data_IF_945899132340
#
_entry.id   IF_945899132340
#
_cell.length_a   1.000
_cell.length_b   1.000
_cell.length_c   1.000
_cell.angle_alpha   90.00
_cell.angle_beta   90.00
_cell.angle_gamma   90.00
#
_symmetry.space_group_name_H-M   'P 1'
#
loop_
_entity.id
_entity.type
_entity.pdbx_description
1 polymer ?
#
# COMPACT_ATOMS: atom_id res chain seq x y z
N UNK A 1 14.14 -0.80 -12.93
CA UNK A 1 12.50 -0.99 -12.37
C UNK A 1 12.02 -0.03 -13.59
N UNK A 2 10.79 -0.94 -14.62
CA UNK A 2 10.25 0.42 -15.47
C UNK A 2 9.22 0.77 -14.55
N UNK A 3 8.67 2.00 -14.56
CA UNK A 3 8.21 2.53 -13.70
C UNK A 3 6.45 2.23 -14.62
N UNK A 4 5.50 1.78 -12.95
CA UNK A 4 4.31 1.89 -13.67
C UNK A 4 3.83 2.93 -14.34
N UNK A 5 2.50 2.64 -15.19
CA UNK A 5 1.96 3.41 -15.75
C UNK A 5 1.08 4.14 -15.45
N UNK A 6 0.84 5.38 -15.29
CA UNK A 6 -0.30 6.31 -14.35
C UNK A 6 -1.68 5.40 -14.33
N UNK A 7 -2.20 4.85 -15.61
CA UNK A 7 -2.90 3.73 -14.92
C UNK A 7 -3.13 2.67 -14.17
N UNK A 8 -1.61 2.38 -14.68
CA UNK A 8 -1.61 0.65 -13.65
C UNK A 8 -1.74 1.32 -12.24
N UNK A 9 -0.79 3.01 -11.76
CA UNK A 9 -1.10 3.26 -10.69
C UNK A 9 -2.47 3.50 -9.93
N UNK A 10 -3.32 4.02 -10.99
CA UNK A 10 -4.25 4.54 -10.32
C UNK A 10 -5.45 3.14 -9.97
N UNK A 11 -5.27 2.08 -11.02
CA UNK A 11 -5.90 0.73 -10.69
C UNK A 11 -5.38 -0.04 -9.42
N UNK A 12 -4.30 0.31 -9.13
CA UNK A 12 -3.60 -0.21 -7.66
C UNK A 12 -4.41 0.29 -6.79
N UNK A 13 -4.50 2.18 -6.72
CA UNK A 13 -4.94 2.98 -5.63
C UNK A 13 -6.11 2.87 -5.36
N UNK A 14 -7.27 2.36 -6.47
CA UNK A 14 -8.62 2.36 -6.23
C UNK A 14 -9.10 1.01 -6.05
N UNK A 15 -8.35 -0.29 -6.09
CA UNK A 15 -8.32 -1.49 -5.70
C UNK A 15 -8.32 -1.69 -4.28
N UNK A 16 -6.82 -0.47 -3.72
CA UNK A 16 -6.64 -0.93 -2.39
C UNK A 16 -7.83 -0.38 -1.64
N UNK A 17 -8.02 0.56 -1.97
CA UNK A 17 -9.05 1.90 -1.55
C UNK A 17 -10.49 1.02 -1.14
N UNK A 18 -10.54 0.29 -2.15
CA UNK A 18 -11.84 -0.97 -2.13
C UNK A 18 -12.24 -2.01 -1.57
N UNK A 19 -10.77 -2.64 -1.60
CA UNK A 19 -10.49 -4.13 -1.14
C UNK A 19 -10.21 -3.89 -0.10
N UNK A 20 -9.73 -2.66 0.69
CA UNK A 20 -9.49 -3.46 2.50
C UNK A 20 -10.70 -2.92 2.90
N UNK A 21 -11.47 -2.16 2.60
CA UNK A 21 -12.85 -1.56 4.18
C UNK A 21 -13.65 -2.92 3.45
N UNK A 22 -14.02 -3.29 2.38
CA UNK A 22 -14.72 -4.81 1.87
C UNK A 22 -14.06 -5.96 2.96
N UNK A 23 -12.89 -6.17 2.36
CA UNK A 23 -12.10 -7.06 3.33
C UNK A 23 -12.47 -7.06 4.47
N UNK A 24 -12.03 -6.14 5.08
CA UNK A 24 -12.93 -5.89 7.08
C UNK A 24 -14.00 -5.86 6.77
N UNK A 25 -14.83 -5.96 6.37
CA UNK A 25 -16.48 -5.78 6.59
C UNK A 25 -16.82 -7.14 6.06
N UNK A 26 -16.06 -7.55 5.69
CA UNK A 26 -16.16 -9.59 5.31
C UNK A 26 -15.32 -9.77 6.56
N UNK A 27 -14.52 -9.63 7.28
CA UNK A 27 -14.24 -10.10 8.29
C UNK A 27 -14.25 -9.95 9.22
N UNK A 28 -15.14 -9.00 9.75
CA UNK A 28 -16.21 -9.05 11.15
C UNK A 28 -17.37 -9.15 10.64
N UNK A 29 -17.90 -9.46 9.38
CA UNK A 29 -19.38 -10.70 9.36
C UNK A 29 -19.48 -11.47 9.27
N UNK A 30 -18.40 -12.51 8.97
CA UNK A 30 -18.13 -13.86 8.74
C UNK A 30 -17.61 -14.64 10.03
N UNK A 31 -16.04 -13.91 10.71
CA UNK A 31 -15.54 -14.66 11.38
C UNK A 31 -16.12 -15.11 13.28
N UNK A 32 -17.60 -14.37 12.95
CA UNK A 32 -18.31 -14.71 14.21
C UNK A 32 -19.54 -15.02 13.71
N UNK A 33 -19.38 -16.05 12.36
CA UNK A 33 -20.24 -17.09 12.46
C UNK A 33 -20.44 -18.61 12.64
N UNK A 34 -21.53 -19.28 13.08
CA UNK A 34 -21.70 -20.59 13.93
C UNK A 34 -21.37 -21.66 12.58
N UNK A 35 -21.42 -21.20 11.30
CA UNK A 35 -21.16 -21.54 9.84
C UNK A 35 -19.68 -21.74 9.75
N UNK A 36 -18.97 -22.89 9.91
CA UNK A 36 -17.39 -23.13 9.82
C UNK A 36 -16.78 -22.48 8.31
N UNK A 37 -17.61 -22.82 7.53
CA UNK A 37 -17.37 -22.24 6.16
C UNK A 37 -17.63 -21.04 5.84
N UNK A 38 -18.18 -20.27 6.93
CA UNK A 38 -18.12 -18.43 6.41
C UNK A 38 -17.01 -18.13 7.57
N UNK A 39 -16.49 -18.62 8.70
CA UNK A 39 -15.58 -18.04 9.24
C UNK A 39 -14.33 -18.97 8.48
N UNK A 40 -13.94 -19.63 7.72
CA UNK A 40 -12.88 -19.68 6.89
C UNK A 40 -13.12 -18.09 5.23
N UNK A 41 -13.63 -18.35 5.47
CA UNK A 41 -13.85 -17.17 4.32
C UNK A 41 -13.17 -15.77 5.12
N UNK A 42 -13.83 -15.63 6.54
CA UNK A 42 -13.53 -14.21 7.40
C UNK A 42 -11.95 -14.22 7.45
N UNK A 43 -11.41 -15.54 7.73
CA UNK A 43 -9.43 -15.26 7.89
C UNK A 43 -8.85 -15.74 6.26
N UNK A 44 -9.73 -15.94 5.19
CA UNK A 44 -9.11 -15.68 4.61
C UNK A 44 -8.98 -13.96 3.92
N UNK A 45 -10.15 -13.35 4.12
CA UNK A 45 -10.65 -12.03 3.73
C UNK A 45 -9.52 -11.36 4.98
N UNK A 46 -9.23 -11.78 5.88
CA UNK A 46 -8.05 -10.92 6.69
C UNK A 46 -6.67 -11.19 6.40
N UNK A 47 -6.19 -12.68 6.08
CA UNK A 47 -5.06 -12.48 5.25
C UNK A 47 -4.89 -11.76 4.30
N UNK A 48 -5.72 -11.67 3.15
CA UNK A 48 -5.25 -10.78 2.19
C UNK A 48 -5.79 -9.40 2.27
N UNK A 49 -6.22 -9.29 3.68
CA UNK A 49 -6.23 -7.44 4.19
C UNK A 49 -4.89 -6.91 4.31
N UNK A 50 -4.05 -8.16 4.95
CA UNK A 50 -3.07 -7.66 5.94
C UNK A 50 -1.91 -8.10 4.71
N UNK A 51 -1.57 -9.13 4.03
CA UNK A 51 -1.00 -9.00 2.85
C UNK A 51 -0.83 -7.42 1.89
N UNK A 52 -2.18 -7.03 1.44
CA UNK A 52 -2.38 -5.96 0.93
C UNK A 52 -1.88 -4.62 1.62
N UNK A 53 -1.98 -4.69 3.06
CA UNK A 53 -1.50 -3.66 4.08
C UNK A 53 0.08 -3.38 4.01
N UNK A 54 0.51 -4.99 4.47
CA UNK A 54 1.96 -4.67 4.54
C UNK A 54 2.61 -4.68 3.11
N UNK A 55 2.23 -4.96 1.73
CA UNK A 55 2.30 -4.37 0.85
C UNK A 55 2.75 -2.93 0.33
N UNK A 56 2.06 -2.45 0.93
CA UNK A 56 1.24 -0.81 0.32
C UNK A 56 2.30 -0.06 1.66
N UNK A 57 2.64 -0.76 2.70
CA UNK A 57 3.66 -0.23 3.92
C UNK A 57 4.95 -0.20 2.81
N UNK A 58 5.41 -1.50 2.54
CA UNK A 58 6.62 -1.40 2.07
C UNK A 58 6.92 -0.61 0.53
N UNK A 59 5.85 -0.42 -0.41
CA UNK A 59 5.61 0.48 -1.30
C UNK A 59 6.00 1.70 -0.73
N UNK A 60 5.29 2.12 0.32
CA UNK A 60 6.01 3.33 0.90
C UNK A 60 6.78 4.21 1.07
N UNK A 61 7.21 2.57 1.76
CA UNK A 61 8.81 3.02 2.35
C UNK A 61 9.80 3.57 1.42
N UNK A 62 9.79 2.45 0.51
CA UNK A 62 10.08 2.79 -0.53
C UNK A 62 10.16 3.98 -1.48
N UNK A 63 9.04 4.52 -1.40
CA UNK A 63 8.80 5.61 -1.98
C UNK A 63 9.33 6.95 -1.43
N UNK A 64 9.45 7.15 0.03
CA UNK A 64 9.86 7.73 0.64
C UNK A 64 11.37 7.87 0.56
N UNK A 65 11.89 6.99 1.07
CA UNK A 65 13.57 6.54 0.60
C UNK A 65 13.72 7.25 -0.60
N UNK A 66 13.30 6.48 -2.02
CA UNK A 66 13.27 7.35 -2.69
C UNK A 66 13.73 8.54 -2.98
N UNK A 67 12.19 9.58 -2.18
CA UNK A 67 12.47 11.07 -2.08
C UNK A 67 12.81 11.57 -1.38
N UNK A 68 13.45 11.00 -0.23
CA UNK A 68 14.56 11.99 0.36
C UNK A 68 15.96 11.79 -0.34
N UNK A 69 16.39 11.15 -1.16
CA UNK A 69 17.64 10.88 -1.83
C UNK A 69 17.29 11.44 -3.08
N UNK A 70 16.44 12.13 -4.09
CA UNK A 70 16.04 13.02 -4.43
C UNK A 70 15.81 14.38 -3.82
N UNK A 71 15.76 14.61 -2.85
CA UNK A 71 15.58 16.19 -2.17
C UNK A 71 17.59 16.32 -1.62
N UNK A 72 17.65 15.18 -1.12
CA UNK A 72 19.42 15.72 -0.68
C UNK A 72 20.16 15.59 -2.06
N UNK A 73 20.10 15.02 -2.95
CA UNK A 73 20.61 15.58 -4.06
C UNK A 73 20.38 16.82 -4.77
N UNK A 74 19.25 17.51 -4.32
CA UNK A 74 18.68 18.63 -4.80
C UNK A 74 19.30 20.19 -3.68
N UNK A 75 19.07 19.86 -2.10
CA UNK A 75 19.87 20.38 -1.40
C UNK A 75 21.16 20.86 -1.74
N UNK A 76 22.19 19.35 -1.73
CA UNK A 76 23.14 19.54 -2.15
C UNK A 76 23.47 20.43 -3.51
N UNK A 77 22.80 20.04 -4.34
CA UNK A 77 23.06 21.32 -6.17
C UNK A 77 22.66 22.82 -5.26
N UNK A 78 21.37 22.70 -4.30
CA UNK A 78 21.44 24.37 -4.21
C UNK A 78 22.40 24.66 -3.29
N UNK A 79 23.18 24.44 -2.30
CA UNK A 79 24.13 24.60 -1.19
C UNK A 79 25.18 25.10 -2.32
N UNK A 80 25.40 24.31 -3.58
CA UNK A 80 26.80 24.54 -4.27
C UNK A 80 26.40 25.70 -5.81
N UNK A 81 25.37 26.16 -5.57
CA UNK A 81 25.15 27.03 -6.02
C UNK A 81 24.97 28.64 -5.41
N UNK A 82 24.53 28.14 -4.18
CA UNK A 82 24.60 29.69 -3.25
C UNK A 82 25.94 29.94 -2.66
N UNK A 83 26.64 28.50 -2.54
CA UNK A 83 28.20 29.22 -2.22
C UNK A 83 29.21 29.61 -3.16
N UNK A 84 28.89 29.60 -4.10
CA UNK A 84 29.59 30.78 -5.08
C UNK A 84 28.54 32.01 -5.43
#
# INVERSE_FOLDING_TARGET
MNPLSNGQKFRIYVLSFVLTPMGLYWFFKNFRSSIPGNRKAGYIALILTTAALAGSLYVSYRYIEVLTDYTDLYEQQLNLYEGL
#
